data_IF_818842038761
#
_entry.id   IF_818842038761
#
_cell.length_a   1.000
_cell.length_b   1.000
_cell.length_c   1.000
_cell.angle_alpha   90.00
_cell.angle_beta   90.00
_cell.angle_gamma   90.00
#
_symmetry.space_group_name_H-M   'P 1'
#
loop_
_entity.id
_entity.type
_entity.pdbx_description
1 polymer ?
#
# COMPACT_ATOMS: atom_id res chain seq x y z
N UNK A 1 -35.23 -42.18 -44.45
CA UNK A 1 -35.10 -41.37 -42.54
C UNK A 1 -33.50 -40.81 -43.36
N UNK A 2 -33.75 -39.32 -42.77
CA UNK A 2 -33.85 -38.62 -41.31
C UNK A 2 -32.08 -38.44 -41.07
N UNK A 3 -31.74 -37.64 -41.34
CA UNK A 3 -30.66 -36.36 -40.72
C UNK A 3 -29.87 -37.01 -39.75
N UNK A 4 -28.53 -36.63 -39.46
CA UNK A 4 -27.90 -35.50 -38.77
C UNK A 4 -26.25 -35.37 -39.21
N UNK A 5 -26.30 -33.99 -39.58
CA UNK A 5 -24.64 -33.51 -39.71
C UNK A 5 -24.59 -32.96 -38.37
N UNK A 6 -23.76 -34.15 -37.43
CA UNK A 6 -22.98 -33.32 -36.67
C UNK A 6 -21.67 -32.65 -36.72
N UNK A 7 -22.25 -31.22 -37.30
CA UNK A 7 -21.55 -30.21 -37.15
C UNK A 7 -21.24 -30.16 -35.18
N UNK A 8 -19.88 -31.03 -35.27
CA UNK A 8 -18.32 -30.27 -33.92
C UNK A 8 -18.89 -28.62 -33.84
N UNK A 9 -19.78 -27.86 -33.06
CA UNK A 9 -19.19 -26.95 -32.73
C UNK A 9 -18.42 -27.03 -31.39
N UNK A 10 -17.27 -27.07 -31.86
CA UNK A 10 -15.79 -27.02 -30.67
C UNK A 10 -16.29 -24.93 -30.84
N UNK A 11 -17.51 -25.21 -29.34
CA UNK A 11 -17.51 -23.89 -29.18
C UNK A 11 -15.75 -24.24 -28.35
N UNK A 12 -14.92 -22.85 -29.35
CA UNK A 12 -13.87 -22.70 -29.16
C UNK A 12 -14.56 -21.56 -27.96
N UNK A 13 -15.15 -21.64 -26.75
CA UNK A 13 -14.99 -21.13 -25.64
C UNK A 13 -13.91 -20.03 -25.61
N UNK A 14 -13.57 -18.90 -26.45
CA UNK A 14 -12.41 -18.35 -25.97
C UNK A 14 -12.71 -17.65 -24.57
N UNK A 15 -12.62 -18.42 -23.80
CA UNK A 15 -12.49 -17.49 -21.93
C UNK A 15 -11.57 -16.24 -22.47
N UNK A 16 -12.36 -15.27 -22.85
CA UNK A 16 -11.53 -13.84 -22.81
C UNK A 16 -11.03 -13.83 -21.75
N UNK A 17 -9.96 -14.17 -21.36
CA UNK A 17 -9.08 -13.69 -20.14
C UNK A 17 -8.88 -12.79 -19.97
N UNK A 18 -9.49 -12.13 -19.47
CA UNK A 18 -9.13 -10.59 -18.65
C UNK A 18 -8.49 -10.20 -18.79
N UNK A 19 -7.99 -9.65 -20.43
CA UNK A 19 -6.66 -9.29 -19.90
C UNK A 19 -6.15 -7.87 -19.28
N UNK A 20 -5.75 -8.02 -18.15
CA UNK A 20 -5.37 -7.52 -16.88
C UNK A 20 -3.47 -7.15 -17.24
N UNK A 21 -3.82 -5.89 -17.71
CA UNK A 21 -2.30 -5.04 -18.09
C UNK A 21 -1.84 -4.17 -16.83
N UNK A 22 -1.20 -4.33 -16.32
CA UNK A 22 -0.48 -3.77 -14.33
C UNK A 22 0.89 -2.46 -14.85
N UNK A 23 0.71 -1.39 -14.79
CA UNK A 23 1.94 -0.74 -14.85
C UNK A 23 2.09 0.08 -13.63
N UNK A 24 3.21 -0.06 -13.14
CA UNK A 24 3.56 1.01 -12.44
C UNK A 24 4.73 1.91 -12.95
N UNK A 25 4.83 2.78 -12.67
CA UNK A 25 5.99 4.00 -13.43
C UNK A 25 6.27 4.47 -12.35
N UNK A 26 7.84 4.99 -12.62
CA UNK A 26 8.53 6.27 -11.42
C UNK A 26 8.78 7.15 -12.78
N UNK A 27 8.24 8.41 -12.08
CA UNK A 27 8.44 9.48 -13.04
C UNK A 27 9.34 10.51 -12.46
N UNK A 28 10.01 10.94 -13.07
CA UNK A 28 10.97 12.07 -12.40
C UNK A 28 10.03 13.59 -12.70
N UNK A 29 9.95 13.69 -11.34
CA UNK A 29 9.07 15.30 -11.22
C UNK A 29 10.29 16.38 -10.28
N UNK A 30 9.43 17.85 -10.43
CA UNK A 30 9.84 18.58 -9.59
C UNK A 30 8.54 19.47 -8.81
N UNK A 31 8.11 18.45 -7.82
CA UNK A 31 7.06 18.75 -6.99
C UNK A 31 7.45 20.03 -5.27
N UNK A 32 7.64 19.58 -4.43
CA UNK A 32 8.65 20.01 -3.40
C UNK A 32 9.98 19.54 -3.30
N UNK A 33 10.37 18.62 -4.21
CA UNK A 33 11.82 18.37 -4.55
C UNK A 33 12.65 17.66 -5.37
N UNK A 34 13.47 18.05 -6.19
CA UNK A 34 13.74 16.95 -7.36
C UNK A 34 14.16 15.35 -7.32
N UNK A 35 13.09 14.79 -7.75
CA UNK A 35 13.30 13.91 -7.17
C UNK A 35 12.16 13.01 -8.06
N UNK A 36 11.33 11.94 -7.48
CA UNK A 36 10.48 10.91 -8.34
C UNK A 36 9.17 11.02 -7.68
N UNK A 37 7.98 10.72 -7.97
CA UNK A 37 6.80 9.47 -7.71
C UNK A 37 6.25 8.39 -8.42
N UNK A 38 5.46 8.25 -7.54
CA UNK A 38 4.56 6.46 -8.60
C UNK A 38 3.61 6.83 -9.17
N UNK A 39 3.36 6.14 -10.19
CA UNK A 39 2.21 5.97 -11.73
C UNK A 39 1.40 5.04 -11.31
N UNK A 40 0.63 4.36 -10.69
CA UNK A 40 -0.23 3.12 -10.93
C UNK A 40 -1.13 3.04 -11.91
N UNK A 41 -1.16 2.79 -13.29
CA UNK A 41 -1.90 2.37 -14.46
C UNK A 41 -2.42 0.78 -14.57
N UNK A 42 -3.59 0.88 -14.50
CA UNK A 42 -4.31 -0.54 -14.89
C UNK A 42 -5.44 -0.72 -16.22
N UNK A 43 -5.22 -1.28 -16.95
CA UNK A 43 -5.75 -1.70 -18.32
C UNK A 43 -6.64 -3.31 -17.78
N UNK A 44 -7.70 -2.93 -17.62
CA UNK A 44 -8.86 -4.00 -17.97
C UNK A 44 -9.74 -4.45 -18.41
N UNK A 45 -10.36 -5.30 -19.28
CA UNK A 45 -11.07 -5.48 -20.02
C UNK A 45 -11.61 -3.93 -21.08
N UNK A 46 -10.56 -3.72 -21.62
CA UNK A 46 -10.34 -2.00 -22.29
C UNK A 46 -10.73 -1.27 -21.32
N UNK A 47 -10.96 -1.26 -20.10
CA UNK A 47 -11.15 0.27 -19.40
C UNK A 47 -9.47 0.49 -19.23
N UNK A 48 -9.04 1.50 -19.00
CA UNK A 48 -8.24 2.05 -18.10
C UNK A 48 -8.08 3.07 -17.06
N UNK A 49 -7.64 2.56 -15.61
CA UNK A 49 -7.93 2.90 -14.51
C UNK A 49 -6.71 3.44 -13.75
N UNK A 50 -6.42 5.20 -13.59
CA UNK A 50 -4.95 5.32 -13.64
C UNK A 50 -4.89 6.01 -12.40
N UNK A 51 -3.81 6.52 -11.60
CA UNK A 51 -3.43 7.22 -9.87
C UNK A 51 -2.82 8.56 -10.69
N UNK A 52 -3.42 9.37 -10.02
CA UNK A 52 -2.45 10.39 -9.82
C UNK A 52 -1.33 10.72 -9.43
N UNK A 53 0.13 10.84 -10.00
CA UNK A 53 1.02 10.93 -9.19
C UNK A 53 1.55 12.25 -8.09
N UNK A 54 1.19 12.06 -6.90
CA UNK A 54 1.45 13.19 -5.81
C UNK A 54 0.03 13.34 -5.43
N UNK A 55 -0.55 12.57 -5.95
CA UNK A 55 -2.42 12.78 -5.44
C UNK A 55 -3.09 11.43 -4.99
N UNK A 56 -2.42 11.38 -3.26
CA UNK A 56 -2.50 10.33 -2.87
C UNK A 56 -4.26 9.95 -2.23
N UNK A 57 -4.63 10.87 -2.28
CA UNK A 57 -6.28 10.15 -2.15
C UNK A 57 -6.56 9.80 -3.40
N UNK A 58 -5.91 9.88 -4.80
CA UNK A 58 -6.18 8.95 -5.83
C UNK A 58 -6.27 7.41 -5.62
N UNK A 59 -5.69 7.34 -4.65
CA UNK A 59 -5.05 5.64 -4.54
C UNK A 59 -5.70 4.77 -3.43
N UNK A 60 -6.38 5.85 -2.22
CA UNK A 60 -7.43 4.99 -1.54
C UNK A 60 -8.08 4.37 -1.81
N UNK A 61 -9.15 4.30 -2.52
CA UNK A 61 -9.71 3.50 -3.22
C UNK A 61 -9.64 2.95 -5.07
N UNK A 62 -8.33 2.86 -4.90
CA UNK A 62 -8.04 2.17 -6.45
C UNK A 62 -8.32 1.19 -6.39
N UNK A 63 -7.84 0.17 -5.62
CA UNK A 63 -7.98 -1.01 -5.39
C UNK A 63 -9.71 -1.90 -5.39
N UNK A 64 -10.82 -0.44 -5.16
CA UNK A 64 -11.94 -1.09 -5.19
C UNK A 64 -12.65 -1.52 -6.30
N UNK A 65 -11.51 -0.94 -7.48
CA UNK A 65 -11.90 -1.28 -9.20
C UNK A 65 -11.90 -2.55 -9.51
N UNK A 66 -11.37 -3.79 -8.75
CA UNK A 66 -10.62 -4.60 -8.47
C UNK A 66 -10.81 -5.68 -7.91
N UNK A 67 -11.19 -7.03 -8.22
CA UNK A 67 -11.23 -8.35 -7.19
C UNK A 67 -10.57 -8.55 -6.35
N UNK A 68 -10.37 -9.47 -5.12
CA UNK A 68 -8.62 -9.64 -4.35
C UNK A 68 -7.74 -10.19 -5.32
N UNK A 69 -8.15 -11.08 -6.28
CA UNK A 69 -7.07 -11.71 -7.45
C UNK A 69 -5.90 -10.44 -7.97
N UNK A 70 -6.65 -9.84 -8.65
CA UNK A 70 -6.00 -8.74 -9.14
C UNK A 70 -5.59 -7.82 -8.30
N UNK A 71 -5.88 -7.38 -7.18
CA UNK A 71 -5.72 -6.43 -6.09
C UNK A 71 -3.78 -7.19 -6.02
N UNK A 72 -3.99 -8.20 -5.02
CA UNK A 72 -2.55 -9.05 -5.24
C UNK A 72 -1.46 -8.80 -6.04
N UNK A 73 -2.13 -8.91 -7.33
CA UNK A 73 -1.40 -8.72 -8.31
C UNK A 73 -0.64 -7.34 -8.64
N UNK A 74 -1.90 -6.23 -8.42
CA UNK A 74 -1.06 -4.48 -8.50
C UNK A 74 0.25 -4.62 -6.92
N UNK A 75 -0.36 -5.27 -5.97
CA UNK A 75 0.17 -5.01 -4.75
C UNK A 75 1.74 -5.83 -4.91
N UNK A 76 2.01 -6.56 -5.61
CA UNK A 76 3.34 -7.27 -6.23
C UNK A 76 3.97 -6.59 -7.41
N UNK A 77 2.92 -5.96 -7.81
CA UNK A 77 4.07 -4.81 -8.87
C UNK A 77 4.83 -3.77 -8.42
N UNK A 78 3.89 -3.14 -7.64
CA UNK A 78 4.53 -2.10 -6.21
C UNK A 78 5.38 -2.12 -5.31
N UNK A 79 5.40 -3.50 -5.14
CA UNK A 79 6.39 -4.17 -3.81
C UNK A 79 8.10 -4.10 -4.75
N UNK A 80 8.23 -3.93 -5.95
CA UNK A 80 9.54 -3.98 -6.95
C UNK A 80 10.23 -2.49 -6.52
N UNK A 81 9.47 -1.35 -5.72
CA UNK A 81 10.24 -0.25 -5.42
C UNK A 81 10.40 -0.28 -3.97
N UNK A 82 10.18 -1.46 -2.51
CA UNK A 82 10.70 -1.45 -1.74
C UNK A 82 12.15 -1.16 -1.53
N UNK A 83 12.98 -1.59 -2.63
CA UNK A 83 14.15 -1.19 -2.72
C UNK A 83 14.44 0.04 -2.86
N UNK A 84 13.99 0.82 -3.69
CA UNK A 84 14.23 2.30 -4.43
C UNK A 84 14.54 3.13 -3.38
N UNK A 85 15.35 3.78 -3.05
CA UNK A 85 15.81 4.71 -2.12
C UNK A 85 15.93 5.92 -2.69
N UNK A 86 15.69 6.08 -3.44
CA UNK A 86 15.85 7.21 -4.86
C UNK A 86 14.35 8.63 -3.86
N UNK A 87 14.55 10.07 -3.78
CA UNK A 87 14.01 10.87 -3.08
C UNK A 87 12.18 10.85 -3.78
N UNK A 88 11.30 10.49 -2.96
CA UNK A 88 10.08 11.22 -3.09
C UNK A 88 10.32 12.28 -3.92
N UNK A 89 9.17 13.31 -4.89
CA UNK A 89 9.47 14.50 -4.83
C UNK A 89 8.66 15.33 -4.15
N UNK A 90 7.59 14.77 -3.34
CA UNK A 90 6.84 15.05 -2.72
C UNK A 90 7.18 15.61 -0.91
N UNK A 91 6.97 16.36 -0.41
CA UNK A 91 7.15 16.70 0.87
C UNK A 91 6.59 15.77 1.91
N UNK A 92 7.30 15.34 3.29
CA UNK A 92 6.07 14.94 4.14
C UNK A 92 4.65 15.52 4.54
N UNK A 93 3.39 15.18 3.76
CA UNK A 93 2.47 15.95 4.22
C UNK A 93 1.54 14.67 5.06
N UNK A 94 0.21 15.01 5.64
CA UNK A 94 -0.42 14.12 6.90
C UNK A 94 -1.38 13.71 5.45
N UNK A 95 -1.56 12.91 5.06
CA UNK A 95 -3.10 12.29 4.76
C UNK A 95 -3.87 11.90 5.42
N UNK A 96 -5.24 12.91 5.85
CA UNK A 96 -5.88 12.91 6.54
C UNK A 96 -7.47 11.60 5.79
N UNK A 97 -7.65 10.71 6.66
CA UNK A 97 -9.31 10.03 6.30
C UNK A 97 -10.40 10.97 6.20
N UNK A 98 -11.27 10.30 5.08
CA UNK A 98 -12.58 11.35 5.17
C UNK A 98 -13.44 11.40 6.22
N UNK A 99 -13.44 10.16 6.73
CA UNK A 99 -14.28 9.65 8.17
C UNK A 99 -13.26 10.10 9.28
N UNK A 100 -13.54 10.15 10.84
CA UNK A 100 -12.68 10.00 11.44
C UNK A 100 -11.99 10.78 12.08
N UNK A 101 -11.43 10.50 13.44
CA UNK A 101 -10.63 11.65 13.85
C UNK A 101 -8.37 10.72 13.57
N UNK A 102 -7.80 11.07 13.07
CA UNK A 102 -6.57 10.57 13.12
C UNK A 102 -6.04 10.57 14.34
N UNK A 103 -5.23 9.05 15.09
CA UNK A 103 -4.74 8.67 16.33
C UNK A 103 -3.63 9.13 16.26
N UNK A 104 -2.85 9.63 14.76
CA UNK A 104 -1.50 9.84 14.45
C UNK A 104 -1.00 11.50 14.18
N UNK A 105 -2.28 11.94 14.35
CA UNK A 105 -1.79 13.76 13.80
C UNK A 105 -1.29 14.70 14.52
N UNK A 106 -1.38 14.08 15.86
CA UNK A 106 -0.46 15.48 16.82
C UNK A 106 0.80 15.13 16.88
N UNK A 107 1.89 14.99 15.88
CA UNK A 107 3.44 14.68 15.93
C UNK A 107 3.93 15.23 14.76
N UNK A 108 4.48 16.43 14.88
CA UNK A 108 4.91 17.11 13.67
C UNK A 108 6.26 16.16 13.66
N UNK A 109 6.55 15.61 12.37
CA UNK A 109 7.80 14.89 12.26
C UNK A 109 8.56 16.01 12.01
N UNK A 110 9.66 16.04 12.17
CA UNK A 110 11.32 17.31 12.01
C UNK A 110 11.53 16.79 10.39
N UNK A 111 11.66 14.97 9.77
CA UNK A 111 11.50 14.78 8.53
C UNK A 111 10.48 15.63 7.27
N UNK A 112 11.09 15.99 6.47
CA UNK A 112 10.02 16.78 5.23
C UNK A 112 10.36 15.56 4.17
N UNK A 113 11.19 14.88 3.99
CA UNK A 113 11.33 14.15 3.00
C UNK A 113 11.75 12.27 3.43
N UNK A 114 11.68 11.51 2.14
CA UNK A 114 10.72 9.83 2.24
C UNK A 114 11.60 9.59 1.13
N UNK A 115 11.60 8.23 0.63
CA UNK A 115 12.48 7.36 -0.40
C UNK A 115 10.88 7.03 -1.20
N UNK A 116 10.91 7.06 -2.52
CA UNK A 116 9.73 6.23 -2.96
C UNK A 116 9.88 4.57 -2.73
N UNK A 117 10.60 3.97 -1.46
CA UNK A 117 10.69 2.69 -1.49
C UNK A 117 9.20 3.00 -0.26
N UNK A 118 9.57 4.28 0.63
CA UNK A 118 8.57 4.62 1.57
C UNK A 118 7.36 4.93 0.86
N UNK A 119 7.37 6.01 -0.21
CA UNK A 119 6.44 6.53 -0.69
C UNK A 119 5.35 4.82 -0.76
N UNK A 120 5.89 3.74 -1.63
CA UNK A 120 4.90 2.41 -1.79
C UNK A 120 4.69 1.66 -1.08
N UNK A 121 5.34 1.44 0.36
CA UNK A 121 4.70 1.23 1.45
C UNK A 121 3.45 1.78 1.95
N UNK A 122 3.38 3.46 2.06
CA UNK A 122 2.91 3.86 2.86
C UNK A 122 1.81 4.12 1.52
N UNK A 123 1.63 3.96 0.52
CA UNK A 123 0.14 3.82 -0.79
C UNK A 123 -0.38 2.55 -0.33
N UNK A 124 0.16 1.38 -0.38
CA UNK A 124 -0.15 -0.16 -0.07
C UNK A 124 -0.85 0.40 1.00
N UNK A 125 -0.44 0.80 2.22
CA UNK A 125 -1.61 0.72 3.07
C UNK A 125 -2.55 1.76 3.31
N UNK A 126 -2.59 2.55 2.41
CA UNK A 126 -3.91 3.20 2.36
C UNK A 126 -5.20 2.67 1.18
N UNK A 127 -4.40 2.23 -0.34
CA UNK A 127 -5.27 1.39 -0.86
C UNK A 127 -5.71 0.09 -0.52
N UNK A 128 -5.52 -0.53 0.70
CA UNK A 128 -5.98 -1.55 1.45
C UNK A 128 -6.90 -1.63 2.11
N UNK A 129 -6.65 -0.59 3.59
CA UNK A 129 -7.42 -0.26 4.39
C UNK A 129 -7.83 0.64 4.54
N UNK A 130 -7.96 1.61 3.55
CA UNK A 130 -8.70 3.10 3.29
C UNK A 130 -7.99 3.71 4.35
N UNK A 131 -9.23 5.04 4.93
CA UNK A 131 -9.55 5.71 5.61
C UNK A 131 -8.67 4.90 6.68
N UNK A 132 -9.00 3.61 7.33
CA UNK A 132 -8.18 3.35 8.43
C UNK A 132 -6.68 3.11 8.25
N UNK A 133 -6.39 3.01 7.50
CA UNK A 133 -4.49 3.36 7.42
C UNK A 133 -4.30 3.99 8.34
N UNK A 134 -4.81 5.67 8.72
CA UNK A 134 -4.98 6.71 9.88
C UNK A 134 -4.42 5.98 10.68
N UNK A 135 -5.06 4.95 11.45
CA UNK A 135 -4.89 4.59 12.84
C UNK A 135 -3.46 4.10 12.84
N UNK A 136 -2.77 3.43 11.72
CA UNK A 136 -1.34 3.16 12.01
C UNK A 136 -0.28 4.32 11.54
N UNK A 137 -0.88 5.08 10.80
CA UNK A 137 -0.40 6.74 10.17
C UNK A 137 -0.86 7.56 8.90
N UNK A 138 -0.93 8.86 9.53
CA UNK A 138 -1.24 9.76 8.38
C UNK A 138 0.37 9.82 7.42
N UNK A 139 1.31 9.93 7.78
CA UNK A 139 2.59 10.10 7.23
C UNK A 139 3.27 9.66 6.63
N UNK A 140 3.90 9.51 5.64
CA UNK A 140 4.83 8.74 4.52
C UNK A 140 6.63 8.90 5.67
N UNK A 141 6.20 8.23 7.06
CA UNK A 141 7.57 8.27 7.80
C UNK A 141 7.76 6.97 8.57
N UNK A 142 9.00 6.82 8.75
CA UNK A 142 8.95 5.72 9.67
C UNK A 142 9.77 6.23 10.97
N UNK A 143 9.86 5.30 11.89
CA UNK A 143 10.43 5.82 13.23
C UNK A 143 11.05 4.45 14.25
N UNK A 144 12.31 4.95 14.59
CA UNK A 144 12.82 4.18 15.64
C UNK A 144 12.45 4.22 16.69
N UNK A 145 11.95 3.10 17.16
CA UNK A 145 11.64 3.03 19.05
C UNK A 145 12.53 3.29 20.12
N UNK A 146 13.38 2.09 19.49
CA UNK A 146 14.76 2.19 20.17
C UNK A 146 15.62 3.59 20.78
N UNK A 147 15.82 4.13 19.28
CA UNK A 147 16.08 5.50 19.41
C UNK A 147 15.71 6.90 19.48
N UNK A 148 14.37 6.69 19.93
CA UNK A 148 12.80 7.75 19.51
C UNK A 148 13.46 8.84 18.53
N UNK A 149 13.65 8.41 17.24
CA UNK A 149 13.84 9.42 16.17
C UNK A 149 12.83 8.65 14.45
N UNK A 150 12.59 10.11 14.40
CA UNK A 150 12.00 9.54 12.86
C UNK A 150 13.25 8.86 11.75
N UNK A 151 12.96 8.45 11.51
CA UNK A 151 14.07 8.10 9.67
C UNK A 151 14.34 8.71 8.99
N UNK A 152 15.17 8.98 8.56
CA UNK A 152 15.58 10.05 7.58
C UNK A 152 15.93 8.91 5.84
N UNK A 153 15.07 10.08 5.10
CA UNK A 153 14.63 8.84 3.73
C UNK A 153 15.71 8.14 3.11
N UNK A 154 17.06 8.48 3.80
CA UNK A 154 18.11 7.88 3.13
C UNK A 154 19.04 6.94 4.17
N UNK A 155 18.42 6.30 5.19
CA UNK A 155 18.84 5.70 6.26
C UNK A 155 18.05 4.33 5.58
N UNK A 156 18.97 3.89 4.49
CA UNK A 156 18.42 2.55 3.95
C UNK A 156 18.51 0.90 4.36
N UNK A 157 19.38 1.14 5.51
CA UNK A 157 18.97 0.04 6.66
C UNK A 157 17.79 0.11 7.47
N UNK A 158 17.11 1.12 7.99
CA UNK A 158 16.10 0.98 8.23
C UNK A 158 14.54 0.80 7.98
N UNK A 159 14.76 1.40 6.28
CA UNK A 159 13.78 1.54 5.32
C UNK A 159 13.66 -0.51 4.52
N UNK A 160 15.07 -0.55 4.69
CA UNK A 160 15.11 -2.00 4.44
C UNK A 160 14.63 -3.43 5.50
N UNK A 161 14.47 -2.91 6.41
CA UNK A 161 13.78 -3.93 7.30
C UNK A 161 12.40 -3.83 7.03
N UNK A 162 11.49 -2.26 7.41
CA UNK A 162 10.42 -2.11 6.83
C UNK A 162 9.77 -2.88 5.68
N UNK A 163 10.76 -2.83 3.96
CA UNK A 163 10.80 -2.97 3.31
C UNK A 163 10.55 -4.98 3.47
N UNK A 164 11.28 -5.57 4.33
CA UNK A 164 11.03 -6.87 4.49
C UNK A 164 9.82 -7.83 5.03
N UNK A 165 9.30 -6.63 6.36
CA UNK A 165 7.81 -7.02 6.86
C UNK A 165 6.72 -6.92 5.79
N UNK A 166 7.04 -5.90 4.55
CA UNK A 166 6.19 -5.83 3.28
C UNK A 166 5.97 -6.74 2.35
N UNK A 167 7.27 -7.15 1.86
CA UNK A 167 7.47 -8.18 1.32
C UNK A 167 7.31 -9.57 2.29
N UNK A 168 6.91 -10.05 3.51
CA UNK A 168 6.41 -11.00 3.84
C UNK A 168 4.78 -10.83 3.69
N UNK A 169 4.20 -9.86 4.11
CA UNK A 169 3.43 -9.54 3.92
C UNK A 169 2.48 -9.93 2.66
N UNK A 170 3.10 -9.44 1.47
CA UNK A 170 2.43 -9.71 0.58
C UNK A 170 2.43 -11.24 -0.23
N UNK A 171 3.68 -11.96 0.09
CA UNK A 171 3.82 -13.29 0.01
C UNK A 171 2.49 -14.09 0.70
N UNK A 172 1.99 -13.75 2.16
CA UNK A 172 1.17 -13.91 2.90
C UNK A 172 -0.46 -13.89 2.14
N UNK A 173 -0.79 -13.08 1.30
CA UNK A 173 -1.42 -12.52 0.65
C UNK A 173 -1.51 -13.37 -0.78
N UNK A 174 -0.43 -13.72 -1.68
CA UNK A 174 -0.08 -14.56 -2.27
C UNK A 174 -0.65 -16.02 -1.98
N UNK A 175 -0.86 -16.11 -1.16
CA UNK A 175 -1.26 -17.42 -0.54
C UNK A 175 -2.67 -17.30 -0.44
N UNK A 176 -3.45 -16.71 -0.32
CA UNK A 176 -4.62 -16.51 0.12
C UNK A 176 -5.14 -16.51 1.57
N UNK A 177 -3.98 -15.96 2.44
CA UNK A 177 -3.98 -15.36 4.11
C UNK A 177 -4.68 -14.42 4.04
N UNK A 178 -5.98 -14.14 5.01
CA UNK A 178 -6.41 -12.84 5.35
C UNK A 178 -5.40 -12.08 6.55
N UNK A 179 -5.28 -10.80 6.42
CA UNK A 179 -4.68 -10.22 7.38
C UNK A 179 -5.31 -8.98 7.85
N UNK A 180 -4.69 -8.54 8.68
CA UNK A 180 -5.68 -7.58 8.90
C UNK A 180 -4.64 -6.28 9.63
N UNK A 181 -5.15 -4.81 9.64
CA UNK A 181 -4.27 -4.00 9.87
C UNK A 181 -3.81 -3.96 11.26
N UNK A 182 -4.34 -5.15 12.20
CA UNK A 182 -3.29 -5.11 13.21
C UNK A 182 -2.24 -6.51 13.06
N UNK A 183 -2.32 -7.09 11.96
CA UNK A 183 -1.65 -7.76 11.47
C UNK A 183 0.23 -7.22 10.84
N UNK A 184 -0.36 -5.61 10.60
CA UNK A 184 0.73 -5.30 9.67
C UNK A 184 1.09 -4.43 10.97
N UNK A 185 0.47 -3.99 11.80
CA UNK A 185 0.94 -3.18 13.03
C UNK A 185 1.76 -4.42 13.91
N UNK A 186 1.21 -5.69 14.28
CA UNK A 186 1.97 -6.27 14.71
C UNK A 186 3.28 -7.49 14.22
N UNK A 187 3.46 -6.86 12.99
CA UNK A 187 5.11 -7.03 12.27
C UNK A 187 5.90 -5.95 12.83
N UNK A 188 5.31 -5.01 13.16
CA UNK A 188 6.24 -3.87 13.43
C UNK A 188 6.52 -4.52 15.47
N UNK A 189 6.79 -5.73 16.04
CA UNK A 189 7.63 -5.50 16.90
C UNK A 189 8.77 -5.66 16.78
N UNK A 190 9.45 -5.26 15.25
CA UNK A 190 10.25 -4.93 14.91
C UNK A 190 10.66 -3.44 15.69
N UNK A 191 12.04 -2.73 15.73
CA UNK A 191 12.28 -1.45 16.36
C UNK A 191 12.03 -0.42 15.31
N UNK A 192 11.55 -0.56 13.78
CA UNK A 192 11.49 0.16 12.90
C UNK A 192 9.74 -0.11 12.64
N UNK A 193 8.93 1.39 13.04
CA UNK A 193 7.45 1.39 12.56
C UNK A 193 6.83 3.08 12.21
N UNK A 194 5.77 2.82 11.56
CA UNK A 194 5.39 3.93 11.06
C UNK A 194 5.27 5.27 11.84
N UNK A 195 5.60 6.13 11.42
CA UNK A 195 5.39 7.59 12.39
C UNK A 195 3.62 7.26 12.56
N UNK A 196 4.00 7.69 14.33
CA UNK A 196 2.90 8.40 14.54
C UNK A 196 2.14 6.65 15.10
N UNK A 197 2.69 5.71 15.22
CA UNK A 197 2.04 4.40 15.14
C UNK A 197 2.61 4.28 16.53
N UNK A 198 3.78 4.76 17.89
CA UNK A 198 4.40 4.82 18.91
C UNK A 198 3.57 5.33 19.71
N UNK A 199 1.91 5.79 19.37
CA UNK A 199 0.84 6.10 20.49
C UNK A 199 0.09 4.94 20.14
N UNK A 200 0.24 4.08 19.66
CA UNK A 200 -0.73 2.13 19.83
C UNK A 200 0.19 1.56 20.68
N UNK A 201 1.16 1.71 21.43
CA UNK A 201 2.18 1.27 22.28
C UNK A 201 1.62 0.71 23.65
N UNK A 202 1.07 2.46 24.03
CA UNK A 202 0.24 2.23 24.84
C UNK A 202 -0.40 1.01 25.26
N UNK A 203 -0.26 0.50 26.06
CA UNK A 203 -1.89 -0.97 26.24
C UNK A 203 -2.65 -0.69 25.93
N UNK A 204 -3.19 0.13 27.00
CA UNK A 204 -5.19 0.23 26.51
C UNK A 204 -4.81 0.83 25.38
N UNK A 205 -4.26 1.68 24.60
CA UNK A 205 -4.79 1.73 23.03
C UNK A 205 -4.50 0.59 22.33
N UNK A 206 -3.73 -0.25 22.62
CA UNK A 206 -3.10 -1.41 22.36
C UNK A 206 -4.10 -2.70 22.11
N UNK A 207 -5.00 -2.72 23.24
CA UNK A 207 -6.19 -3.04 23.19
C UNK A 207 -7.56 -3.01 22.52
N UNK A 208 -7.78 -1.41 22.64
CA UNK A 208 -8.68 -1.00 21.74
C UNK A 208 -8.54 -1.34 20.34
N UNK A 209 -7.41 -0.85 19.79
CA UNK A 209 -6.65 -1.19 18.59
C UNK A 209 -7.28 -2.48 18.21
N UNK A 210 -6.45 -3.62 19.35
CA UNK A 210 -6.79 -5.34 18.81
C UNK A 210 -8.27 -5.48 18.81
N UNK A 211 -8.82 -4.96 19.64
CA UNK A 211 -10.73 -5.16 19.46
C UNK A 211 -10.86 -5.00 18.55
N UNK A 212 -10.65 -3.66 17.75
CA UNK A 212 -11.04 -3.14 16.59
C UNK A 212 -10.67 -3.82 15.31
N UNK A 213 -9.77 -4.44 15.43
CA UNK A 213 -9.14 -4.38 14.18
C UNK A 213 -8.61 -5.61 13.89
N UNK A 214 -8.88 -6.83 14.76
CA UNK A 214 -8.02 -8.15 14.60
C UNK A 214 -9.06 -8.79 13.64
N UNK A 215 -10.08 -8.56 13.49
CA UNK A 215 -11.74 -9.20 13.15
C UNK A 215 -12.13 -8.88 11.65
N UNK A 216 -11.24 -7.72 10.78
CA UNK A 216 -11.46 -7.08 9.52
C UNK A 216 -10.87 -7.87 8.52
N UNK A 217 -12.02 -8.58 7.61
CA UNK A 217 -11.41 -8.93 6.46
C UNK A 217 -11.22 -7.77 5.25
N UNK A 218 -9.88 -7.19 5.39
CA UNK A 218 -9.14 -6.17 4.01
C UNK A 218 -8.89 -6.59 2.59
#
# INVERSE_FOLDING_TARGET
MRYIIFLLFFGISVHSYAQLKIFVTKEKKQMDYDGYLLCLKVIKDGKSYETKPGDYYSWFYFLNNFELKDRVRILKKLSKYFDDYSLCSKAVEPVFPGVGIPMTADRFSTEKKYSIAVEAMFLINWMIFGDHACFMSTYPILYNKRQEVHIAYNDVKSIKKMAAVYKAWIRKKEQGEKMSLYDIFQFNDEDIIWGGSQNLEDPSAKRLFEDSFKMDDF
#
